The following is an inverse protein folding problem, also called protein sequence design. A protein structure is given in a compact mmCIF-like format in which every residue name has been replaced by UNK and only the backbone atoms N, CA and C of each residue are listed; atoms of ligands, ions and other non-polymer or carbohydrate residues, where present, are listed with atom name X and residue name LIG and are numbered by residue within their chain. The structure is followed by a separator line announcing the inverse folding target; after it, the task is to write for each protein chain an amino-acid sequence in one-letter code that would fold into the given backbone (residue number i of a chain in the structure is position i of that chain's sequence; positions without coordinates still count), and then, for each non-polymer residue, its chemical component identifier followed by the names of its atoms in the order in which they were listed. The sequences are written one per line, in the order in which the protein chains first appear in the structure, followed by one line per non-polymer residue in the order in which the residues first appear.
data_IF_899892135846
#
_entry.id   IF_899892135846
#
_cell.length_a   1.000
_cell.length_b   1.000
_cell.length_c   1.000
_cell.angle_alpha   90.00
_cell.angle_beta   90.00
_cell.angle_gamma   90.00
#
_symmetry.space_group_name_H-M   'P 1'
#
loop_
_entity.id
_entity.type
_entity.pdbx_description
1 polymer ?
#
# COMPACT_ATOMS: atom_id res chain seq x y z
N UNK A 1 -0.66 16.88 -4.84
CA UNK A 1 0.29 16.27 -4.13
C UNK A 1 1.26 16.24 -2.88
N UNK A 2 0.63 14.83 -2.50
CA UNK A 2 1.51 15.19 -1.23
C UNK A 2 2.86 15.13 -1.06
N UNK A 3 3.73 16.16 -0.14
CA UNK A 3 5.06 16.01 -0.07
C UNK A 3 5.32 14.70 1.16
N UNK A 4 6.87 14.81 0.65
CA UNK A 4 7.44 13.40 1.63
C UNK A 4 7.09 13.31 3.15
N UNK A 5 7.02 14.76 3.51
CA UNK A 5 6.58 14.87 5.07
C UNK A 5 5.37 14.50 5.33
N UNK A 6 4.06 14.82 4.56
CA UNK A 6 2.52 14.56 4.66
C UNK A 6 2.11 13.11 4.92
N UNK A 7 3.47 12.63 4.16
CA UNK A 7 3.02 11.01 3.82
C UNK A 7 4.03 10.63 4.52
N UNK A 8 5.27 10.77 5.30
CA UNK A 8 5.22 10.41 6.72
C UNK A 8 4.35 10.67 7.82
N UNK A 9 4.29 11.25 8.18
CA UNK A 9 3.10 11.99 9.22
C UNK A 9 1.43 11.07 8.90
N UNK A 10 1.28 10.72 7.88
CA UNK A 10 0.24 9.55 7.40
C UNK A 10 0.91 8.42 7.79
N UNK A 11 1.57 7.50 7.38
CA UNK A 11 2.08 6.23 7.91
C UNK A 11 2.35 6.25 9.51
N UNK A 12 2.70 7.45 10.18
CA UNK A 12 3.20 7.57 11.39
C UNK A 12 1.48 7.34 12.12
N UNK A 13 0.49 8.05 11.98
CA UNK A 13 -1.13 7.41 11.92
C UNK A 13 -1.25 6.01 11.95
N UNK A 14 -1.22 6.01 10.91
CA UNK A 14 -1.69 4.67 10.68
C UNK A 14 -0.68 3.46 11.53
N UNK A 15 0.47 3.52 11.23
CA UNK A 15 1.27 2.38 12.33
C UNK A 15 0.13 2.60 13.74
N UNK A 16 -0.33 3.50 14.48
CA UNK A 16 -1.66 3.29 15.60
C UNK A 16 -2.28 2.51 15.57
N UNK A 17 -3.02 2.26 14.11
CA UNK A 17 -3.91 1.80 14.36
C UNK A 17 -3.88 -0.32 14.80
N UNK A 18 -5.19 -0.88 15.22
CA UNK A 18 -4.93 -1.70 14.82
C UNK A 18 -4.55 -2.85 13.81
N UNK A 19 -4.30 -4.35 14.00
CA UNK A 19 -3.08 -5.16 13.25
C UNK A 19 -4.06 -5.70 12.72
N UNK A 20 -5.47 -5.56 12.85
CA UNK A 20 -6.46 -7.19 11.99
C UNK A 20 -7.16 -6.06 11.56
N UNK A 21 -6.92 -4.81 10.64
CA UNK A 21 -8.08 -4.05 9.69
C UNK A 21 -8.23 -4.36 8.19
N UNK A 22 -9.58 -4.07 7.99
CA UNK A 22 -9.95 -4.47 6.74
C UNK A 22 -9.77 -3.76 5.51
N UNK A 23 -8.91 -2.32 5.90
CA UNK A 23 -8.84 -1.70 5.08
C UNK A 23 -7.57 -1.15 5.21
N UNK A 24 -6.75 -1.34 6.16
CA UNK A 24 -5.03 -0.90 6.11
C UNK A 24 -3.91 -2.63 6.13
N UNK A 25 -3.37 -2.69 5.49
CA UNK A 25 -2.45 -3.88 5.24
C UNK A 25 -0.74 -3.50 5.61
N UNK A 26 -0.08 -4.37 6.28
CA UNK A 26 1.25 -3.56 6.48
C UNK A 26 1.94 -4.84 5.77
N UNK A 27 3.01 -4.72 5.03
CA UNK A 27 3.74 -5.56 4.80
C UNK A 27 5.37 -5.54 4.48
N UNK A 28 6.13 -6.01 5.20
CA UNK A 28 7.84 -5.94 5.26
C UNK A 28 8.05 -5.13 4.10
N UNK A 29 8.14 -6.19 2.97
CA UNK A 29 8.44 -6.22 1.46
C UNK A 29 7.34 -6.58 0.57
N UNK A 30 8.17 -6.98 -0.60
CA UNK A 30 7.15 -6.79 -1.89
C UNK A 30 6.08 -8.54 -1.87
N UNK A 31 5.24 -8.65 -2.16
CA UNK A 31 4.56 -9.67 -2.48
C UNK A 31 4.37 -10.22 -3.93
N UNK A 32 3.79 -10.78 -4.23
CA UNK A 32 3.54 -11.28 -5.64
C UNK A 32 2.57 -10.34 -6.09
N UNK A 33 2.86 -9.76 -7.75
CA UNK A 33 2.00 -8.98 -8.22
C UNK A 33 0.49 -9.19 -8.29
N UNK A 34 0.64 -10.56 -8.04
CA UNK A 34 -1.37 -10.73 -8.02
C UNK A 34 -1.80 -11.05 -6.73
N UNK A 35 -1.04 -11.05 -5.23
CA UNK A 35 -1.46 -10.57 -3.97
C UNK A 35 -1.50 -8.86 -4.03
N UNK A 36 -0.73 -8.30 -4.23
CA UNK A 36 -1.00 -6.95 -4.47
C UNK A 36 -2.41 -6.43 -4.87
N UNK A 37 -2.59 -6.87 -6.25
CA UNK A 37 -4.02 -6.59 -6.96
C UNK A 37 -5.22 -6.96 -5.72
N UNK A 38 -4.90 -8.58 -5.23
CA UNK A 38 -6.31 -8.94 -4.27
C UNK A 38 -6.11 -7.95 -2.86
N UNK A 39 -4.98 -7.55 -2.41
CA UNK A 39 -4.84 -6.57 -1.65
C UNK A 39 -5.60 -5.44 -1.73
N UNK A 40 -5.46 -4.75 -3.31
CA UNK A 40 -5.94 -3.64 -3.50
C UNK A 40 -7.77 -3.78 -3.56
N UNK A 41 -8.00 -4.87 -4.32
CA UNK A 41 -9.45 -4.76 -4.32
C UNK A 41 -10.00 -4.72 -3.07
N UNK A 42 -9.73 -6.23 -1.80
CA UNK A 42 -9.93 -6.20 -0.76
C UNK A 42 -9.99 -4.85 0.16
N UNK A 43 -9.00 -3.87 -0.16
CA UNK A 43 -8.95 -2.69 1.01
C UNK A 43 -9.66 -2.04 0.65
N UNK A 44 -9.90 -1.81 -0.97
CA UNK A 44 -11.03 -1.00 -1.39
C UNK A 44 -12.49 -1.26 -1.47
N UNK A 45 -13.13 -2.40 -0.45
CA UNK A 45 -14.06 -2.89 -0.47
C UNK A 45 -14.07 -2.96 0.84
N UNK A 46 -12.95 -2.73 1.70
CA UNK A 46 -13.30 -3.00 3.31
C UNK A 46 -13.36 -1.52 3.88
N UNK A 47 -12.36 -0.11 3.25
CA UNK A 47 -12.21 0.98 3.05
C UNK A 47 -13.91 1.44 3.21
N UNK A 48 -14.62 1.08 1.79
CA UNK A 48 -16.12 1.57 1.42
C UNK A 48 -16.96 1.07 2.69
N UNK A 49 -16.95 -0.36 2.73
CA UNK A 49 -17.80 -0.91 4.09
C UNK A 49 -17.65 0.33 5.60
N UNK A 50 -16.64 0.27 5.91
CA UNK A 50 -15.87 0.95 7.19
C UNK A 50 -16.38 2.62 6.69
N UNK A 51 -16.74 3.09 5.52
CA UNK A 51 -17.05 4.46 4.82
C UNK A 51 -16.04 5.36 5.51
N UNK A 52 -14.71 4.82 5.55
CA UNK A 52 -13.24 5.45 4.81
C UNK A 52 -12.95 5.59 3.48
N UNK A 53 -12.20 6.79 3.09
CA UNK A 53 -12.10 7.18 1.91
C UNK A 53 -11.65 6.51 1.20
N UNK A 54 -10.31 5.69 1.58
CA UNK A 54 -9.10 5.34 1.47
C UNK A 54 -8.98 4.10 2.07
N UNK A 55 -8.50 2.54 1.19
CA UNK A 55 -7.70 1.81 1.95
C UNK A 55 -6.04 1.96 1.45
N UNK A 56 -5.27 1.18 2.76
CA UNK A 56 -3.80 1.48 2.51
C UNK A 56 -3.51 0.06 2.48
N UNK A 57 -2.12 0.14 1.54
CA UNK A 57 -1.31 -0.92 1.25
C UNK A 57 0.16 -0.57 1.84
N UNK A 58 0.94 -0.83 2.65
CA UNK A 58 2.14 -0.15 3.18
C UNK A 58 3.10 -1.11 3.21
N UNK A 59 4.10 -0.67 2.15
CA UNK A 59 5.48 -1.95 2.20
C UNK A 59 6.72 -1.10 2.58
N UNK A 60 7.15 -1.54 3.96
CA UNK A 60 8.69 -1.72 4.67
C UNK A 60 7.85 -1.22 6.17
N UNK A 61 6.87 -1.91 6.63
CA UNK A 61 6.59 -1.58 8.04
C UNK A 61 6.40 -3.16 8.24
N UNK A 62 6.78 -3.76 9.15
CA UNK A 62 6.51 -5.18 10.47
C UNK A 62 5.19 -5.36 10.61
N UNK A 63 4.83 -6.11 10.14
CA UNK A 63 3.04 -6.34 10.37
C UNK A 63 2.83 -6.84 11.53
N UNK A 64 3.68 -7.26 12.83
CA UNK A 64 3.55 -7.62 14.06
C UNK A 64 3.76 -6.00 15.22
N UNK A 65 5.09 -5.80 14.49
CA UNK A 65 5.21 -4.58 15.18
C UNK A 65 4.82 -3.35 15.10
N UNK A 66 4.54 -3.35 13.85
CA UNK A 66 4.37 -1.82 13.37
C UNK A 66 5.82 -1.48 12.92
N UNK A 67 6.51 -1.28 13.63
CA UNK A 67 8.11 -0.63 13.34
C UNK A 67 8.02 -0.32 11.43
N UNK A 68 8.57 0.38 11.15
CA UNK A 68 9.31 0.82 9.66
C UNK A 68 10.66 0.05 9.57
N UNK A 69 10.71 -0.42 8.97
CA UNK A 69 11.79 -1.52 8.73
C UNK A 69 12.27 -1.35 7.49
N UNK A 70 11.99 -0.54 6.44
CA UNK A 70 12.45 -0.17 4.83
C UNK A 70 11.68 -1.11 4.32
N UNK A 71 11.99 -1.29 3.33
CA UNK A 71 12.06 -1.96 1.90
C UNK A 71 13.04 -1.99 0.60
N UNK A 72 13.16 -3.16 -0.01
CA UNK A 72 13.62 -2.81 -1.08
C UNK A 72 13.30 -3.26 -2.24
N UNK A 73 11.57 -3.29 -2.36
CA UNK A 73 10.82 -2.90 -3.22
C UNK A 73 10.60 -2.06 -3.80
N UNK A 74 10.58 -1.77 -5.00
CA UNK A 74 10.73 -0.78 -6.19
C UNK A 74 9.67 -1.18 -7.17
N UNK A 75 8.40 -0.29 -7.03
CA UNK A 75 7.74 -0.94 -7.77
C UNK A 75 7.78 -0.58 -9.21
N UNK A 76 8.85 0.36 -9.72
CA UNK A 76 8.65 0.66 -11.11
C UNK A 76 9.77 -0.26 -11.45
N UNK A 77 10.62 -1.11 -10.87
CA UNK A 77 11.37 -2.06 -11.52
C UNK A 77 10.53 -3.78 -11.86
N UNK A 78 9.48 -3.42 -11.21
CA UNK A 78 8.16 -4.42 -11.09
C UNK A 78 7.67 -4.71 -12.33
N UNK A 79 7.36 -6.15 -12.82
CA UNK A 79 6.73 -6.14 -14.09
C UNK A 79 5.98 -7.56 -14.10
N UNK A 80 4.72 -7.40 -15.20
CA UNK A 80 3.79 -8.62 -15.15
C UNK A 80 3.98 -9.03 -16.58
N UNK A 81 5.12 -9.90 -16.83
CA UNK A 81 5.57 -10.64 -18.34
C UNK A 81 6.37 -9.11 -18.89
N UNK A 82 5.95 -8.43 -19.92
CA UNK A 82 6.43 -7.06 -20.58
C UNK A 82 5.42 -5.92 -20.11
N UNK A 83 5.09 -5.50 -19.07
CA UNK A 83 3.97 -4.56 -18.50
C UNK A 83 4.11 -4.09 -17.24
N UNK A 84 4.35 -3.09 -16.59
CA UNK A 84 5.19 -2.28 -15.92
C UNK A 84 3.67 -3.27 -15.11
N UNK A 85 4.25 -3.16 -13.33
CA UNK A 85 3.15 -3.37 -12.65
C UNK A 85 1.66 -2.36 -12.38
N UNK A 86 2.34 -1.36 -12.16
CA UNK A 86 1.30 -0.01 -11.56
C UNK A 86 0.19 0.12 -12.94
N UNK A 87 0.46 -0.29 -14.31
CA UNK A 87 -0.27 -0.47 -15.70
C UNK A 87 -1.05 -1.44 -15.64
N UNK A 88 -0.41 -2.85 -15.02
CA UNK A 88 -1.01 -4.32 -15.29
C UNK A 88 -1.96 -3.64 -14.42
N UNK A 89 -1.75 -3.53 -12.71
CA UNK A 89 -2.51 -3.43 -11.73
C UNK A 89 -3.67 -2.47 -12.03
N UNK A 90 -3.93 -1.21 -12.48
CA UNK A 90 -4.79 -0.26 -13.33
C UNK A 90 -5.88 -1.02 -14.16
N UNK A 91 -4.99 -2.16 -14.80
CA UNK A 91 -6.29 -2.75 -15.93
C UNK A 91 -7.21 -3.80 -15.13
N UNK A 92 -6.63 -4.66 -14.13
CA UNK A 92 -6.99 -5.63 -13.25
C UNK A 92 -8.26 -5.73 -12.58
N UNK A 93 -8.76 -4.03 -12.13
CA UNK A 93 -9.38 -3.76 -11.13
C UNK A 93 -10.98 -3.40 -12.20
N UNK A 94 -12.07 -4.45 -11.75
CA UNK A 94 -13.36 -3.84 -12.20
C UNK A 94 -14.00 -3.54 -11.34
N UNK A 95 -14.95 -3.23 -10.73
CA UNK A 95 -15.23 -2.13 -11.47
C UNK A 95 -13.73 -1.41 -11.68
N UNK A 96 -13.20 0.03 -11.98
CA UNK A 96 -11.91 0.52 -11.88
C UNK A 96 -11.73 1.38 -10.69
N UNK A 97 -10.87 0.74 -9.90
CA UNK A 97 -10.42 1.03 -8.66
C UNK A 97 -9.33 2.54 -8.88
N UNK A 98 -9.76 3.33 -8.75
CA UNK A 98 -8.36 4.76 -8.31
C UNK A 98 -7.57 4.72 -7.06
N UNK A 99 -6.22 3.88 -7.76
CA UNK A 99 -5.03 3.94 -6.92
C UNK A 99 -4.17 4.59 -6.71
N UNK A 100 -3.44 5.20 -5.96
CA UNK A 100 -2.52 6.21 -6.41
C UNK A 100 -1.07 4.94 -5.42
N UNK A 101 0.35 5.09 -5.87
CA UNK A 101 1.48 4.90 -5.59
C UNK A 101 2.39 5.99 -5.42
N UNK A 102 2.91 5.50 -3.96
CA UNK A 102 3.97 7.07 -3.42
C UNK A 102 4.82 6.31 -3.06
N UNK A 103 6.54 7.05 -3.05
CA UNK A 103 7.72 6.41 -2.63
C UNK A 103 8.06 7.16 -1.39
N UNK A 104 8.49 7.05 -0.43
CA UNK A 104 8.36 7.75 0.67
C UNK A 104 9.80 7.34 1.39
N UNK A 105 10.57 8.72 1.54
CA UNK A 105 11.96 8.86 2.16
C UNK A 105 11.50 8.71 3.81
N UNK A 106 11.56 7.49 4.21
CA UNK A 106 11.33 7.06 5.56
C UNK A 106 12.81 7.74 6.49
N UNK A 107 12.95 8.87 7.09
CA UNK A 107 14.26 8.95 7.66
C UNK A 107 13.24 9.12 9.21
N UNK A 108 13.64 8.01 10.40
CA UNK A 108 13.21 8.09 11.67
C UNK A 108 14.37 9.19 12.04
N UNK A 109 13.15 10.18 12.70
CA UNK A 109 13.96 11.38 13.60
C UNK A 109 14.79 10.79 14.61
#
# INVERSE_FOLDING_TARGET
MYSNQDLIELVDILREEETETEWLEFKSNYVSNQDIGEYISALSNGAALKGRPFGYLIFGVDDKTHEVIGTTFDYRKQKQGNEDLENWLKRLTDPKIGFMIYEIQYSAL
#
